data_IF_612748624068
#
_entry.id   IF_612748624068
#
_cell.length_a   1.000
_cell.length_b   1.000
_cell.length_c   1.000
_cell.angle_alpha   90.00
_cell.angle_beta   90.00
_cell.angle_gamma   90.00
#
_symmetry.space_group_name_H-M   'P 1'
#
loop_
_entity.id
_entity.type
_entity.pdbx_description
1 polymer ?
#
# COMPACT_ATOMS: atom_id res chain seq x y z
N UNK A 1 -6.72 -17.10 3.95
CA UNK A 1 -6.81 -15.95 4.39
C UNK A 1 -6.23 -14.85 3.00
N UNK A 2 -6.86 -13.86 3.20
CA UNK A 2 -6.67 -12.49 1.94
C UNK A 2 -5.44 -12.04 2.28
N UNK A 3 -4.46 -11.82 1.60
CA UNK A 3 -2.83 -11.58 1.80
C UNK A 3 -2.57 -10.47 0.87
N UNK A 4 -1.52 -9.19 1.27
CA UNK A 4 -1.19 -8.62 0.04
C UNK A 4 0.04 -7.99 0.83
N UNK A 5 1.01 -7.30 0.26
CA UNK A 5 2.17 -6.47 0.95
C UNK A 5 2.04 -5.05 0.46
N UNK A 6 2.55 -4.31 1.74
CA UNK A 6 2.45 -2.99 1.63
C UNK A 6 3.35 -2.05 2.34
N UNK A 7 3.72 -0.64 2.12
CA UNK A 7 4.03 -0.02 2.79
C UNK A 7 2.90 0.95 4.34
N UNK A 8 3.64 1.15 5.20
CA UNK A 8 2.96 1.91 6.05
C UNK A 8 3.14 3.37 6.23
N UNK A 9 2.16 4.27 6.16
CA UNK A 9 1.99 5.52 6.60
C UNK A 9 2.56 6.23 8.17
N UNK A 10 3.40 7.17 8.35
CA UNK A 10 3.42 7.95 9.30
C UNK A 10 2.27 9.07 9.55
N UNK A 11 2.08 8.79 10.93
CA UNK A 11 0.86 9.92 11.23
C UNK A 11 0.39 10.82 11.19
N UNK A 12 1.54 11.42 10.77
CA UNK A 12 1.93 13.00 10.27
C UNK A 12 1.28 12.97 8.82
N UNK A 13 1.44 12.03 7.95
CA UNK A 13 0.57 12.09 6.90
C UNK A 13 -1.21 11.60 6.81
N UNK A 14 -1.36 10.56 7.94
CA UNK A 14 -2.21 10.17 8.17
C UNK A 14 -3.02 11.66 8.59
N UNK A 15 -2.64 12.69 9.40
CA UNK A 15 -3.37 13.71 9.62
C UNK A 15 -3.48 14.39 9.14
N UNK A 16 -2.50 14.64 7.63
CA UNK A 16 -2.86 15.58 6.59
C UNK A 16 -4.02 14.88 5.55
N UNK A 17 -4.07 13.50 5.69
CA UNK A 17 -5.11 12.90 4.45
C UNK A 17 -6.55 12.82 5.57
N UNK A 18 -6.29 13.12 6.96
CA UNK A 18 -7.69 12.97 7.55
C UNK A 18 -8.38 14.36 7.31
N UNK A 19 -7.41 15.36 7.18
CA UNK A 19 -7.94 16.83 7.07
C UNK A 19 -8.40 17.00 5.48
N UNK A 20 -7.61 16.31 4.40
CA UNK A 20 -8.56 16.65 3.01
C UNK A 20 -9.66 15.59 3.18
N UNK A 21 -9.81 14.36 3.98
CA UNK A 21 -11.00 13.52 3.68
C UNK A 21 -11.80 14.23 4.60
N UNK A 22 -11.90 14.81 5.49
CA UNK A 22 -12.42 15.26 6.56
C UNK A 22 -13.57 16.92 5.56
N UNK A 23 -12.78 17.69 4.67
CA UNK A 23 -13.41 18.70 3.66
C UNK A 23 -13.99 17.86 2.68
N UNK A 24 -14.21 16.59 2.06
CA UNK A 24 -14.53 15.85 0.98
C UNK A 24 -15.54 14.64 1.24
N UNK A 25 -15.47 14.42 2.03
CA UNK A 25 -16.73 13.34 2.83
C UNK A 25 -17.89 13.63 3.15
N UNK A 26 -18.02 15.02 3.18
CA UNK A 26 -19.60 15.68 3.31
C UNK A 26 -20.21 15.91 1.74
N UNK A 27 -19.14 16.14 0.62
CA UNK A 27 -19.38 16.62 -0.66
C UNK A 27 -20.04 15.20 -1.59
N UNK A 28 -19.81 14.12 -1.14
CA UNK A 28 -20.29 12.83 -2.14
C UNK A 28 -20.34 11.57 -0.87
N UNK A 29 -21.66 11.31 -1.19
CA UNK A 29 -21.97 10.16 -0.54
C UNK A 29 -20.80 8.81 -1.56
N UNK A 30 -19.57 7.98 -0.90
CA UNK A 30 -19.19 6.99 -1.74
C UNK A 30 -18.38 6.63 -0.55
N UNK A 31 -17.95 5.12 -0.56
CA UNK A 31 -16.96 4.35 0.19
C UNK A 31 -15.77 4.99 0.25
N UNK A 32 -15.57 5.55 1.05
CA UNK A 32 -14.37 6.21 1.67
C UNK A 32 -13.47 5.31 2.62
N UNK A 33 -11.96 5.28 2.60
CA UNK A 33 -11.30 4.53 3.19
C UNK A 33 -11.19 5.10 4.29
N UNK A 34 -11.15 4.54 5.88
CA UNK A 34 -11.04 4.40 6.87
C UNK A 34 -9.23 4.92 6.88
N UNK A 35 -8.67 6.16 7.72
CA UNK A 35 -7.35 6.43 7.48
C UNK A 35 -6.44 5.93 7.48
N UNK A 36 -6.81 5.30 8.93
CA UNK A 36 -6.17 4.11 9.67
C UNK A 36 -5.53 3.00 8.55
N UNK A 37 -6.77 2.79 7.56
CA UNK A 37 -6.79 1.55 6.50
C UNK A 37 -5.65 2.24 5.75
N UNK A 38 -5.17 3.11 5.44
CA UNK A 38 -3.96 3.57 4.27
C UNK A 38 -2.73 3.05 3.89
N UNK A 39 -2.73 2.60 3.01
CA UNK A 39 -1.09 1.79 2.92
C UNK A 39 -0.92 1.92 1.36
N UNK A 40 0.47 2.02 1.20
CA UNK A 40 1.09 1.85 -0.25
C UNK A 40 1.20 0.46 -0.48
N UNK A 41 0.31 -0.09 -1.39
CA UNK A 41 0.22 -1.41 -2.02
C UNK A 41 1.59 -1.92 -2.29
N UNK A 42 2.16 -2.83 -2.48
CA UNK A 42 3.09 -3.22 -3.53
C UNK A 42 3.08 -4.38 -4.18
N UNK A 43 2.05 -5.56 -3.21
CA UNK A 43 1.46 -6.40 -4.40
C UNK A 43 0.56 -7.09 -3.86
N UNK A 44 -0.15 -6.97 -4.79
CA UNK A 44 -1.84 -7.98 -4.05
C UNK A 44 -1.88 -9.59 -4.12
N UNK A 45 -1.56 -10.07 -3.13
CA UNK A 45 -1.36 -11.91 -3.33
C UNK A 45 -2.88 -12.20 -3.50
N UNK A 46 -3.57 -12.11 -2.74
CA UNK A 46 -4.94 -12.97 -2.92
C UNK A 46 -5.33 -14.01 -2.42
N UNK A 47 -5.90 -14.80 -2.36
CA UNK A 47 -6.19 -15.75 -1.15
C UNK A 47 -5.43 -16.94 -1.31
N UNK A 48 -4.89 -17.28 -0.12
CA UNK A 48 -3.61 -17.90 0.67
C UNK A 48 -3.83 -19.09 1.66
N UNK A 49 -3.41 -20.06 1.26
CA UNK A 49 -3.54 -21.26 2.74
C UNK A 49 -3.17 -20.72 4.09
N UNK A 50 -4.10 -20.98 4.96
CA UNK A 50 -3.51 -20.11 5.98
C UNK A 50 -1.93 -21.30 7.07
N UNK A 51 -2.24 -22.27 6.52
CA UNK A 51 -1.19 -23.77 6.77
C UNK A 51 0.07 -23.13 5.76
N UNK A 52 0.03 -22.74 5.38
CA UNK A 52 1.12 -21.81 4.14
C UNK A 52 1.93 -20.85 4.32
N UNK A 53 1.49 -20.12 5.55
CA UNK A 53 1.93 -18.56 5.88
C UNK A 53 3.38 -18.42 6.28
N UNK A 54 3.75 -19.61 6.98
CA UNK A 54 4.77 -19.38 7.04
C UNK A 54 5.97 -19.56 6.11
N UNK A 55 5.38 -20.55 4.96
CA UNK A 55 6.54 -20.43 3.62
C UNK A 55 6.78 -19.11 2.86
N UNK A 56 5.15 -18.66 3.03
CA UNK A 56 5.11 -17.32 2.22
C UNK A 56 6.39 -16.04 3.28
N UNK A 57 6.16 -16.00 4.41
CA UNK A 57 7.18 -15.39 5.49
C UNK A 57 8.64 -15.40 4.65
N UNK A 58 8.77 -16.84 4.70
CA UNK A 58 10.30 -17.41 4.45
C UNK A 58 10.73 -17.01 3.33
N UNK A 59 10.08 -16.79 2.12
CA UNK A 59 10.30 -16.52 0.65
C UNK A 59 10.19 -14.91 1.24
N UNK A 60 9.58 -14.03 1.78
CA UNK A 60 9.57 -12.38 1.93
C UNK A 60 10.89 -12.18 2.77
N UNK A 61 10.75 -12.91 3.78
CA UNK A 61 12.62 -12.67 4.37
C UNK A 61 13.90 -12.87 3.77
N UNK A 62 13.50 -13.75 2.01
CA UNK A 62 14.96 -13.95 1.67
C UNK A 62 15.37 -13.24 0.32
N UNK A 63 14.12 -11.93 0.52
CA UNK A 63 14.59 -11.17 -0.72
C UNK A 63 15.86 -10.31 -0.79
N UNK A 64 16.23 -9.65 -2.11
CA UNK A 64 17.74 -9.05 -1.33
C UNK A 64 17.91 -7.99 -0.84
N UNK A 65 18.75 -7.42 -0.31
CA UNK A 65 18.80 -6.71 0.19
C UNK A 65 18.38 -4.69 -0.52
N UNK A 66 17.61 -4.34 -0.04
CA UNK A 66 17.06 -2.93 -0.79
C UNK A 66 17.24 -1.91 0.02
N UNK A 67 18.26 -0.67 0.00
CA UNK A 67 18.42 0.48 0.42
C UNK A 67 17.24 1.62 0.98
N UNK A 68 17.48 1.91 1.99
CA UNK A 68 15.93 2.57 2.54
C UNK A 68 15.74 3.84 1.68
N UNK A 69 14.49 4.33 1.36
CA UNK A 69 13.83 5.10 0.18
C UNK A 69 13.15 6.30 0.44
N UNK A 70 12.64 6.98 0.18
CA UNK A 70 12.10 8.50 0.62
C UNK A 70 11.05 8.11 -0.76
N UNK A 71 9.05 8.31 -0.33
CA UNK A 71 8.46 8.71 -1.13
C UNK A 71 7.55 9.37 -0.99
N UNK A 72 7.28 10.40 -1.67
CA UNK A 72 6.94 11.64 -1.54
C UNK A 72 5.00 11.09 -2.07
N UNK A 73 4.07 11.56 -0.83
CA UNK A 73 2.53 11.81 -1.16
C UNK A 73 2.13 13.40 -1.90
N UNK A 74 1.58 12.99 -2.70
CA UNK A 74 0.59 14.20 -3.68
C UNK A 74 0.19 14.17 -4.47
N UNK A 75 -1.01 15.16 -4.96
CA UNK A 75 -1.45 15.00 -6.01
C UNK A 75 -2.95 14.18 -5.23
N UNK A 76 -4.16 14.46 -6.14
CA UNK A 76 -5.01 13.37 -6.04
C UNK A 76 -5.71 13.45 -7.92
N UNK A 77 -6.63 12.07 -7.78
CA UNK A 77 -6.89 11.83 -9.00
C UNK A 77 -8.05 10.79 -8.96
N UNK A 78 -8.18 9.69 -10.26
CA UNK A 78 -9.26 9.09 -10.63
C UNK A 78 -8.80 8.22 -11.43
N UNK A 79 -9.70 6.65 -10.81
CA UNK A 79 -9.42 5.70 -11.80
C UNK A 79 -10.51 5.37 -12.61
N UNK A 80 -10.51 4.70 -13.59
CA UNK A 80 -9.96 5.14 -14.77
C UNK A 80 -9.58 6.25 -15.11
N UNK A 81 -10.51 7.22 -14.86
CA UNK A 81 -10.15 8.80 -15.41
C UNK A 81 -11.55 9.65 -14.64
N UNK A 82 -11.42 10.19 -14.79
CA UNK A 82 -12.11 11.93 -14.39
C UNK A 82 -13.71 11.78 -15.01
N UNK A 83 -13.89 10.95 -16.13
CA UNK A 83 -15.28 10.76 -16.84
C UNK A 83 -16.21 9.76 -16.20
N UNK A 84 -15.67 8.89 -16.21
CA UNK A 84 -16.22 7.58 -14.90
C UNK A 84 -15.48 6.56 -14.25
N UNK A 85 -15.17 7.39 -12.81
CA UNK A 85 -14.19 7.31 -11.53
C UNK A 85 -14.94 5.95 -11.08
N UNK A 86 -14.15 5.29 -10.74
CA UNK A 86 -14.28 3.98 -9.94
C UNK A 86 -13.72 3.90 -8.48
N UNK A 87 -12.67 4.92 -8.27
CA UNK A 87 -11.40 5.44 -7.63
C UNK A 87 -11.31 6.26 -7.35
N UNK A 88 -11.05 7.06 -5.93
CA UNK A 88 -10.53 8.70 -5.91
C UNK A 88 -8.98 8.13 -5.38
N UNK A 89 -8.31 8.78 -5.53
CA UNK A 89 -6.89 8.19 -4.92
C UNK A 89 -5.88 9.73 -4.79
N UNK A 90 -4.96 9.37 -3.73
CA UNK A 90 -3.98 10.26 -3.50
C UNK A 90 -2.50 9.29 -4.53
N UNK A 91 -1.53 10.45 -4.99
CA UNK A 91 -0.48 9.62 -5.43
C UNK A 91 0.42 9.83 -4.69
N UNK A 92 1.46 8.88 -5.35
CA UNK A 92 2.76 8.15 -4.59
C UNK A 92 3.77 8.18 -5.27
N UNK A 93 4.51 9.13 -4.88
CA UNK A 93 5.53 9.11 -5.58
C UNK A 93 7.11 8.51 -5.32
N UNK A 94 7.37 7.26 -5.41
CA UNK A 94 8.45 6.13 -4.96
C UNK A 94 9.20 6.58 -5.75
N UNK A 95 9.46 6.80 -6.92
CA UNK A 95 10.30 6.55 -8.15
C UNK A 95 10.68 5.00 -8.40
N UNK A 96 11.98 4.73 -8.72
CA UNK A 96 12.40 3.42 -9.13
C UNK A 96 12.77 2.64 -8.66
N UNK A 97 12.70 3.45 -6.59
CA UNK A 97 13.27 2.38 -5.86
C UNK A 97 11.71 1.64 -4.89
N UNK A 98 10.77 2.34 -5.46
CA UNK A 98 9.24 1.48 -5.09
C UNK A 98 8.88 0.84 -5.87
N UNK A 99 9.03 1.44 -7.47
CA UNK A 99 8.87 0.23 -8.41
C UNK A 99 9.65 -0.85 -8.92
N UNK A 100 11.16 -0.79 -7.89
CA UNK A 100 12.26 -2.09 -7.94
C UNK A 100 11.95 -2.91 -6.69
N UNK A 101 11.30 -2.33 -5.48
CA UNK A 101 10.60 -3.22 -4.46
C UNK A 101 9.59 -4.01 -4.56
N UNK A 102 8.50 -3.55 -5.51
CA UNK A 102 7.36 -4.08 -5.72
C UNK A 102 7.70 -5.14 -6.87
N UNK A 103 8.28 -5.16 -7.86
CA UNK A 103 9.00 -5.84 -8.58
C UNK A 103 10.10 -7.36 -7.80
N UNK A 104 10.52 -7.18 -6.83
CA UNK A 104 11.49 -7.90 -6.44
C UNK A 104 10.54 -8.84 -5.64
N UNK A 105 9.63 -8.09 -4.57
CA UNK A 105 8.29 -9.04 -3.97
C UNK A 105 7.68 -10.30 -5.29
N UNK A 106 7.37 -9.60 -6.53
CA UNK A 106 6.15 -10.56 -7.14
C UNK A 106 7.23 -11.72 -7.55
N UNK A 107 8.43 -11.22 -8.29
CA UNK A 107 9.09 -11.81 -8.63
C UNK A 107 9.83 -13.53 -7.75
N UNK A 108 9.91 -13.11 -6.23
CA UNK A 108 9.97 -13.98 -5.19
C UNK A 108 8.74 -14.95 -5.12
N UNK A 109 7.69 -14.34 -5.13
CA UNK A 109 6.17 -15.04 -5.09
C UNK A 109 5.49 -15.53 -6.13
N UNK A 110 6.36 -16.18 -7.82
CA UNK A 110 6.23 -16.76 -8.48
C UNK A 110 6.19 -18.16 -8.30
N UNK A 111 7.10 -18.47 -7.78
CA UNK A 111 7.46 -20.16 -7.66
C UNK A 111 6.26 -20.71 -6.75
N UNK A 112 5.91 -19.17 -5.87
CA UNK A 112 4.77 -19.88 -4.91
C UNK A 112 3.12 -20.16 -5.34
N UNK A 113 3.37 -20.01 -6.95
CA UNK A 113 2.19 -19.89 -7.73
C UNK A 113 1.44 -18.83 -7.67
N UNK A 114 2.15 -17.48 -7.64
CA UNK A 114 1.38 -16.07 -7.62
C UNK A 114 1.51 -15.92 -8.67
N UNK A 115 0.58 -15.46 -9.48
CA UNK A 115 0.97 -14.62 -10.85
C UNK A 115 1.44 -13.44 -10.93
N UNK A 116 2.03 -13.05 -11.80
CA UNK A 116 2.69 -11.63 -11.99
C UNK A 116 1.52 -10.95 -12.04
N UNK A 117 1.26 -9.45 -12.25
CA UNK A 117 0.51 -8.24 -12.33
C UNK A 117 0.56 -8.08 -13.75
N UNK A 118 -0.46 -7.72 -14.63
CA UNK A 118 -0.54 -7.40 -15.95
C UNK A 118 -0.45 -6.80 -16.16
N UNK A 119 -0.73 -5.25 -15.49
CA UNK A 119 -0.66 -3.79 -15.34
C UNK A 119 0.64 -3.22 -14.91
N UNK A 120 1.08 -1.79 -15.46
CA UNK A 120 1.84 -1.47 -14.95
C UNK A 120 1.47 -1.01 -13.57
N UNK A 121 2.89 -1.29 -12.92
CA UNK A 121 2.67 -0.83 -11.40
C UNK A 121 2.22 0.23 -11.16
N UNK A 122 0.94 0.84 -10.73
CA UNK A 122 0.36 2.20 -10.32
C UNK A 122 0.50 2.84 -9.24
N UNK A 123 1.52 2.96 -7.89
CA UNK A 123 1.53 2.88 -6.72
C UNK A 123 0.24 4.33 -6.26
N UNK A 124 -0.96 3.50 -5.13
CA UNK A 124 -1.92 5.39 -4.70
C UNK A 124 -2.29 4.73 -3.61
N UNK A 125 -3.07 5.67 -3.06
CA UNK A 125 -3.66 5.45 -1.80
C UNK A 125 -5.27 5.62 -2.51
N UNK A 126 -5.93 4.34 -2.07
CA UNK A 126 -6.93 4.62 -2.26
C UNK A 126 -7.42 5.32 -0.89
N UNK A 127 -8.45 7.11 -1.37
CA UNK A 127 -8.99 7.14 -0.61
C UNK A 127 -10.45 6.49 -0.76
N UNK A 128 -11.56 6.83 -1.60
CA UNK A 128 -12.78 6.10 -1.72
C UNK A 128 -13.01 5.10 -2.89
N UNK A 129 -13.96 4.78 -3.40
CA UNK A 129 -14.56 3.57 -3.99
C UNK A 129 -15.62 3.80 -4.60
N UNK A 130 -15.87 4.03 -5.77
CA UNK A 130 -17.48 4.52 -6.68
C UNK A 130 -18.04 3.02 -7.51
N UNK A 131 -19.19 2.41 -6.09
CA UNK A 131 -19.50 1.62 -6.63
C UNK A 131 -20.64 1.67 -7.88
N UNK A 132 -21.34 2.98 -7.62
CA UNK A 132 -22.56 3.47 -8.12
C UNK A 132 -22.19 4.26 -9.19
N UNK A 133 -22.46 5.16 -10.17
CA UNK A 133 -22.61 6.67 -9.91
C UNK A 133 -23.34 7.68 -9.41
N UNK A 134 -22.51 8.98 -8.89
CA UNK A 134 -22.78 9.43 -7.96
C UNK A 134 -22.41 11.02 -8.21
N UNK A 135 -23.48 12.20 -7.96
CA UNK A 135 -22.84 13.45 -8.36
C UNK A 135 -21.70 13.44 -7.93
N UNK A 136 -20.96 13.83 -8.14
CA UNK A 136 -19.04 14.59 -7.63
C UNK A 136 -19.07 16.04 -8.15
N UNK A 137 -20.00 16.96 -8.48
CA UNK A 137 -20.09 18.30 -8.60
C UNK A 137 -19.11 19.11 -7.53
N UNK A 138 -20.03 18.83 -6.27
CA UNK A 138 -19.37 19.27 -5.44
C UNK A 138 -18.19 18.99 -4.82
N UNK A 139 -17.84 17.66 -4.73
CA UNK A 139 -16.52 17.33 -4.55
C UNK A 139 -15.87 17.44 -5.51
N UNK A 140 -15.96 18.18 -6.74
CA UNK A 140 -14.57 18.86 -7.72
C UNK A 140 -14.40 19.92 -7.52
N UNK A 141 -15.54 20.64 -6.90
CA UNK A 141 -15.80 21.79 -6.62
C UNK A 141 -14.64 22.12 -5.33
N UNK A 142 -15.24 21.23 -4.18
CA UNK A 142 -14.59 21.52 -3.11
C UNK A 142 -12.56 21.02 -3.23
N UNK A 143 -12.20 19.89 -4.17
CA UNK A 143 -11.48 19.57 -4.68
C UNK A 143 -10.31 20.73 -5.54
N UNK A 144 -11.09 21.19 -6.08
CA UNK A 144 -10.99 22.81 -6.55
C UNK A 144 -10.23 23.94 -6.26
N UNK A 145 -11.10 24.24 -4.80
CA UNK A 145 -10.85 25.23 -3.78
C UNK A 145 -9.73 24.63 -2.54
N UNK A 146 -9.23 23.46 -2.77
CA UNK A 146 -7.67 23.34 -2.05
C UNK A 146 -6.61 23.50 -2.34
N UNK A 147 -6.13 23.99 -1.59
CA UNK A 147 -4.55 25.24 -1.44
C UNK A 147 -3.24 24.01 -1.92
N UNK A 148 -3.27 22.72 -1.39
CA UNK A 148 -2.39 22.30 -1.50
C UNK A 148 -2.70 20.63 -1.73
N UNK A 149 -1.68 19.55 -2.43
CA UNK A 149 -2.31 17.98 -2.12
C UNK A 149 -0.99 17.69 -1.53
N UNK A 150 -0.24 18.70 -0.82
CA UNK A 150 1.30 18.00 -0.56
C UNK A 150 0.47 17.20 0.78
N UNK A 151 1.12 15.64 0.86
CA UNK A 151 0.43 14.97 1.76
C UNK A 151 1.74 14.40 2.91
N UNK A 152 2.97 14.86 2.27
CA UNK A 152 4.28 14.75 3.51
C UNK A 152 5.03 13.64 2.53
N UNK A 153 6.11 13.11 3.15
CA UNK A 153 6.94 11.98 3.24
C UNK A 153 6.89 11.00 3.63
N UNK A 154 7.48 9.70 3.22
CA UNK A 154 7.36 8.58 4.30
C UNK A 154 8.77 7.59 3.58
N UNK A 155 9.38 8.07 4.78
CA UNK A 155 10.98 6.82 5.12
C UNK A 155 10.19 5.40 5.20
N UNK A 156 10.61 4.95 3.61
CA UNK A 156 10.91 3.82 3.69
C UNK A 156 11.74 2.74 4.21
N UNK A 157 12.15 2.35 5.31
CA UNK A 157 12.87 1.17 5.52
C UNK A 157 12.54 -0.06 5.82
N UNK A 158 11.12 -0.14 5.84
CA UNK A 158 10.40 -1.67 5.93
C UNK A 158 9.35 -1.97 4.91
N UNK A 159 8.91 -3.11 4.97
CA UNK A 159 7.40 -2.98 4.40
C UNK A 159 6.59 -4.40 5.13
N UNK A 160 5.44 -4.41 4.95
CA UNK A 160 4.67 -5.84 5.67
C UNK A 160 4.30 -6.76 4.86
N UNK A 161 3.69 -7.44 5.09
CA UNK A 161 2.56 -8.56 5.04
C UNK A 161 1.45 -8.56 5.36
N UNK A 162 0.65 -8.25 5.13
CA UNK A 162 -0.92 -7.78 5.29
C UNK A 162 -1.97 -8.79 5.05
N UNK A 163 -3.10 -9.08 6.22
CA UNK A 163 -4.30 -9.84 6.75
C UNK A 163 -5.38 -9.11 5.71
N UNK A 164 -6.24 -9.19 5.02
CA UNK A 164 -7.29 -8.82 4.81
C UNK A 164 -8.26 -9.23 4.96
N UNK A 165 -9.43 -8.58 6.15
CA UNK A 165 -10.55 -9.17 6.25
C UNK A 165 -11.40 -8.69 6.61
N UNK A 166 -13.08 -9.34 6.12
CA UNK A 166 -13.98 -8.03 6.12
C UNK A 166 -14.43 -7.75 8.02
N UNK A 167 -14.86 -6.66 8.13
CA UNK A 167 -15.12 -6.25 8.99
C UNK A 167 -16.61 -5.73 9.39
N UNK A 168 -17.42 -5.34 10.22
CA UNK A 168 -18.15 -5.05 11.05
C UNK A 168 -18.49 -3.71 10.11
N UNK A 169 -17.93 -2.96 10.80
CA UNK A 169 -17.31 -1.38 9.72
C UNK A 169 -16.83 -1.44 8.65
N UNK A 170 -16.20 -2.40 7.86
CA UNK A 170 -15.43 -2.28 6.64
C UNK A 170 -14.33 -3.18 6.79
N UNK A 171 -13.46 -3.31 5.36
CA UNK A 171 -12.18 -3.53 5.65
C UNK A 171 -11.45 -3.81 7.36
N UNK A 172 -10.96 -4.87 7.38
CA UNK A 172 -10.00 -4.47 8.50
C UNK A 172 -8.73 -5.15 7.76
N UNK A 173 -7.45 -4.56 8.18
CA UNK A 173 -5.83 -5.05 8.03
C UNK A 173 -5.24 -5.45 8.86
N UNK A 174 -4.59 -6.67 9.30
CA UNK A 174 -4.08 -6.93 10.24
C UNK A 174 -2.76 -7.14 9.34
N UNK A 175 -1.51 -6.69 10.08
CA UNK A 175 -0.29 -7.25 10.31
C UNK A 175 0.34 -8.35 10.35
N UNK A 176 1.09 -9.06 9.44
CA UNK A 176 1.39 -10.45 9.64
C UNK A 176 3.06 -10.51 10.20
N UNK A 177 3.47 -9.88 9.35
CA UNK A 177 5.09 -9.87 9.26
C UNK A 177 5.50 -8.31 8.99
N UNK A 178 7.61 -8.01 9.58
CA UNK A 178 7.52 -7.30 8.90
C UNK A 178 8.78 -7.69 8.19
N UNK A 179 9.41 -6.48 7.58
CA UNK A 179 10.06 -6.99 6.54
C UNK A 179 11.66 -5.79 6.50
N UNK A 180 12.39 -5.49 7.20
CA UNK A 180 12.66 -4.54 6.94
C UNK A 180 14.60 -4.69 5.68
N UNK A 181 14.30 -3.33 5.16
CA UNK A 181 14.87 -3.01 4.09
C UNK A 181 16.67 -2.64 4.88
N UNK A 182 17.98 -2.97 3.94
CA UNK A 182 19.09 -2.59 4.27
C UNK A 182 19.78 -3.99 5.19
N UNK A 183 19.27 -4.68 5.52
CA UNK A 183 19.52 -6.02 6.24
C UNK A 183 19.52 -7.25 5.28
N UNK A 184 20.87 -7.85 5.09
CA UNK A 184 20.43 -8.98 4.05
C UNK A 184 20.28 -9.57 5.35
N UNK A 185 19.94 -11.16 5.30
CA UNK A 185 19.91 -12.25 6.06
C UNK A 185 21.33 -13.10 6.35
N UNK A 186 21.82 -12.58 6.89
CA UNK A 186 23.60 -13.12 6.93
C UNK A 186 22.80 -14.67 8.37
N UNK A 187 22.88 -15.34 7.13
CA UNK A 187 22.93 -17.05 7.98
C UNK A 187 23.98 -17.06 8.85
N UNK A 188 23.26 -17.14 10.46
CA UNK A 188 24.47 -16.89 11.40
C UNK A 188 25.60 -18.74 11.43
N UNK A 189 26.78 -18.53 10.71
CA UNK A 189 27.72 -19.33 10.63
C UNK A 189 28.18 -19.39 11.67
N UNK A 190 27.88 -20.25 12.92
CA UNK A 190 28.05 -20.68 14.22
C UNK A 190 29.75 -21.04 13.91
N UNK A 191 30.35 -20.17 14.19
CA UNK A 191 32.06 -20.60 13.90
C UNK A 191 32.05 -22.01 15.45
N UNK A 192 32.59 -22.68 15.52
CA UNK A 192 32.54 -23.77 16.47
C UNK A 192 34.10 -23.64 16.51
N UNK A 193 34.48 -22.78 17.36
CA UNK A 193 36.33 -22.88 17.54
C UNK A 193 36.32 -24.08 18.49
N UNK A 194 36.67 -25.17 17.80
CA UNK A 194 37.76 -26.35 18.87
C UNK A 194 38.39 -26.03 18.88
N UNK A 195 38.63 -26.26 20.38
CA UNK A 195 40.14 -26.41 20.86
C UNK A 195 41.01 -27.54 20.28
#
# INVERSE_FOLDING_TARGET
MRLFTGVDLPERVHDRLERLLAVLRPTAHLIWSPVYNLHITTKFIGEWPEEKLDEMVTVLRRLPAAAPFTIALRDVGWFPGPQNPRVFWAGVHGGAALATLASTIEDALVPLGIARETREFAPHLTLARIRRPVPLQAMRQAIANLESFDFGTVETDRFHLYESRPGSAGTVYSKLAEFKLGESSSSGSSRRKGA
#
